data_IF_649449846852
#
_entry.id   IF_649449846852
#
_cell.length_a   1.000
_cell.length_b   1.000
_cell.length_c   1.000
_cell.angle_alpha   90.00
_cell.angle_beta   90.00
_cell.angle_gamma   90.00
#
_symmetry.space_group_name_H-M   'P 1'
#
loop_
_entity.id
_entity.type
_entity.pdbx_description
1 polymer ?
#
# COMPACT_ATOMS: atom_id res chain seq x y z
N UNK A 1 21.22 -28.53 31.70
CA UNK A 1 20.21 -28.38 32.53
C UNK A 1 19.40 -26.92 32.65
N UNK A 2 18.97 -26.77 31.74
CA UNK A 2 18.25 -25.51 31.93
C UNK A 2 16.26 -25.90 31.66
N UNK A 3 15.47 -26.09 32.26
CA UNK A 3 14.26 -25.98 32.12
C UNK A 3 13.69 -25.20 32.48
N UNK A 4 12.91 -24.47 30.98
CA UNK A 4 11.57 -23.34 31.05
C UNK A 4 10.90 -23.66 31.64
N UNK A 5 10.25 -23.48 32.78
CA UNK A 5 9.10 -23.67 33.78
C UNK A 5 8.09 -22.51 32.77
N UNK A 6 6.78 -23.35 31.56
CA UNK A 6 5.84 -22.42 30.69
C UNK A 6 5.12 -22.72 32.04
N UNK A 7 5.11 -21.55 32.88
CA UNK A 7 3.88 -21.51 33.72
C UNK A 7 2.44 -21.08 32.94
N UNK A 8 1.37 -21.75 32.41
CA UNK A 8 0.21 -21.79 32.37
C UNK A 8 -0.28 -20.63 32.55
N UNK A 9 -0.18 -18.92 32.64
CA UNK A 9 -1.18 -17.77 33.11
C UNK A 9 -2.18 -17.92 31.62
N UNK A 10 -3.09 -18.87 31.69
CA UNK A 10 -3.97 -18.25 30.74
C UNK A 10 -4.57 -16.74 31.00
N UNK A 11 -3.62 -16.06 30.08
CA UNK A 11 -4.21 -14.44 30.15
C UNK A 11 -5.01 -14.94 28.82
N UNK A 12 -7.13 -14.46 29.22
CA UNK A 12 -7.54 -14.33 28.26
C UNK A 12 -7.67 -13.15 27.65
N UNK A 13 -6.92 -13.12 26.76
CA UNK A 13 -6.34 -11.92 26.32
C UNK A 13 -7.61 -10.59 25.29
N UNK A 14 -8.46 -11.95 24.84
CA UNK A 14 -10.03 -11.21 25.14
C UNK A 14 -10.72 -10.38 25.81
N UNK A 15 -10.52 -10.86 27.22
CA UNK A 15 -11.35 -9.83 28.35
C UNK A 15 -11.04 -8.83 28.69
N UNK A 16 -9.23 -8.69 28.09
CA UNK A 16 -8.75 -7.00 28.31
C UNK A 16 -8.94 -6.14 27.98
N UNK A 17 -8.78 -6.45 26.60
CA UNK A 17 -9.41 -5.52 24.99
C UNK A 17 -10.71 -4.94 24.85
N UNK A 18 -11.55 -5.20 25.88
CA UNK A 18 -13.48 -4.76 25.88
C UNK A 18 -13.47 -3.61 26.59
N UNK A 19 -12.52 -3.31 27.35
CA UNK A 19 -12.86 -2.71 28.86
C UNK A 19 -12.62 -0.98 28.54
N UNK A 20 -11.69 -0.45 27.67
CA UNK A 20 -11.39 0.93 27.66
C UNK A 20 -11.37 1.71 25.96
N UNK A 21 -12.15 0.98 25.03
CA UNK A 21 -11.74 1.51 23.75
C UNK A 21 -12.86 3.00 24.04
N UNK A 22 -12.37 4.21 24.04
CA UNK A 22 -13.31 5.57 24.63
C UNK A 22 -13.30 6.32 23.20
N UNK A 23 -12.79 6.00 22.50
CA UNK A 23 -12.95 6.76 20.70
C UNK A 23 -14.32 6.79 20.25
N UNK A 24 -14.99 7.63 20.11
CA UNK A 24 -16.17 7.88 18.93
C UNK A 24 -15.42 7.29 17.92
N UNK A 25 -16.83 6.40 17.59
CA UNK A 25 -16.30 5.92 16.24
C UNK A 25 -16.75 6.80 15.11
N UNK A 26 -15.51 6.66 14.40
CA UNK A 26 -14.71 7.30 13.29
C UNK A 26 -15.85 7.05 11.96
N UNK A 27 -16.71 8.28 11.89
CA UNK A 27 -17.43 8.23 10.23
C UNK A 27 -16.89 8.59 9.50
N UNK A 28 -16.89 7.86 8.02
CA UNK A 28 -15.99 8.49 6.84
C UNK A 28 -16.97 9.40 6.04
N UNK A 29 -17.00 10.36 6.11
CA UNK A 29 -17.53 11.32 5.08
C UNK A 29 -17.02 11.56 3.53
N UNK A 30 -17.91 11.99 2.65
CA UNK A 30 -17.89 11.74 1.25
C UNK A 30 -16.74 11.91 0.94
N UNK A 31 -15.76 13.25 1.28
CA UNK A 31 -15.07 13.75 1.22
C UNK A 31 -13.74 13.00 1.23
N UNK A 32 -13.62 12.25 2.37
CA UNK A 32 -12.52 11.32 2.91
C UNK A 32 -12.66 10.20 2.02
N UNK A 33 -13.97 9.58 1.47
CA UNK A 33 -14.37 8.88 1.30
C UNK A 33 -13.43 8.66 -0.26
N UNK A 34 -13.89 9.76 -0.82
CA UNK A 34 -13.24 10.57 -2.22
C UNK A 34 -11.48 10.69 -2.04
N UNK A 35 -11.06 10.55 -1.34
CA UNK A 35 -9.49 10.97 -1.26
C UNK A 35 -9.40 9.36 -0.79
N UNK A 36 -9.73 8.86 -0.32
CA UNK A 36 -9.09 7.41 0.24
C UNK A 36 -9.18 6.47 -1.24
N UNK A 37 -10.69 6.50 -1.93
CA UNK A 37 -10.56 6.00 -3.47
C UNK A 37 -9.99 6.60 -4.35
N UNK A 38 -9.22 8.02 -4.33
CA UNK A 38 -8.29 8.30 -5.04
C UNK A 38 -6.84 7.53 -5.05
N UNK A 39 -6.42 7.66 -3.49
CA UNK A 39 -4.81 7.46 -2.81
C UNK A 39 -4.63 5.93 -3.22
N UNK A 40 -5.59 5.16 -2.66
CA UNK A 40 -5.84 3.61 -3.40
C UNK A 40 -5.94 3.06 -4.58
N UNK A 41 -6.70 3.56 -5.65
CA UNK A 41 -7.09 3.64 -6.84
C UNK A 41 -8.15 2.37 -6.38
N UNK A 42 -9.14 2.07 -5.07
CA UNK A 42 -9.93 1.63 -5.03
C UNK A 42 -11.11 2.12 -5.21
N UNK A 43 -12.72 1.57 -5.64
CA UNK A 43 -13.88 2.44 -5.92
C UNK A 43 -15.05 1.37 -4.22
N UNK A 44 -15.42 2.47 -3.44
CA UNK A 44 -15.93 2.46 -2.32
C UNK A 44 -17.55 2.49 -3.08
N UNK A 45 -17.79 1.29 -3.96
CA UNK A 45 -19.60 1.26 -4.41
C UNK A 45 -20.47 0.87 -3.31
N UNK A 46 -20.33 0.37 -2.08
CA UNK A 46 -20.67 -0.56 -1.34
C UNK A 46 -20.40 -0.21 0.00
N UNK A 47 -21.83 0.00 0.67
CA UNK A 47 -21.59 1.02 2.08
C UNK A 47 -21.29 -0.35 2.86
N UNK A 48 -20.96 -1.37 2.43
CA UNK A 48 -20.35 -2.56 4.04
C UNK A 48 -18.73 -2.32 3.27
N UNK A 49 -18.55 -1.77 2.62
CA UNK A 49 -17.48 -1.63 2.30
C UNK A 49 -16.20 -0.63 3.44
N UNK A 50 -17.09 0.77 3.26
CA UNK A 50 -17.27 1.75 4.06
C UNK A 50 -17.42 1.07 5.73
N UNK A 51 -17.76 0.73 5.71
CA UNK A 51 -18.24 0.07 7.30
C UNK A 51 -17.05 -0.51 8.08
N UNK A 52 -16.31 -1.58 6.83
CA UNK A 52 -15.59 -2.33 7.45
C UNK A 52 -14.26 -1.92 8.03
N UNK A 53 -14.28 -0.53 7.03
CA UNK A 53 -12.81 0.61 7.06
C UNK A 53 -13.25 1.02 8.80
N UNK A 54 -14.34 1.04 8.75
CA UNK A 54 -14.44 2.38 10.08
C UNK A 54 -14.75 1.61 11.06
N UNK A 55 -14.86 -0.05 11.29
CA UNK A 55 -14.77 -0.85 12.35
C UNK A 55 -13.38 -1.88 12.21
N UNK A 56 -12.29 -1.69 10.83
CA UNK A 56 -11.15 -1.71 11.56
C UNK A 56 -10.28 -0.41 12.05
N UNK A 57 -10.57 0.51 11.93
CA UNK A 57 -10.21 1.82 12.42
C UNK A 57 -10.45 1.82 13.66
N UNK A 58 -11.44 1.59 14.45
CA UNK A 58 -11.88 1.46 15.57
C UNK A 58 -11.39 0.10 16.27
N UNK A 59 -10.50 -0.82 15.43
CA UNK A 59 -9.67 -1.43 16.37
C UNK A 59 -9.06 -1.81 16.05
N UNK A 60 -8.10 -0.64 15.43
CA UNK A 60 -6.77 0.29 15.22
C UNK A 60 -6.41 0.60 16.71
N UNK A 61 -7.53 1.77 17.11
CA UNK A 61 -7.46 2.59 18.38
C UNK A 61 -7.04 2.10 19.65
N UNK A 62 -7.19 0.44 20.02
CA UNK A 62 -6.34 -0.37 20.91
C UNK A 62 -4.85 0.32 20.95
N UNK A 63 -4.35 0.52 19.88
CA UNK A 63 -3.05 0.63 20.05
C UNK A 63 -2.30 2.23 20.30
N UNK A 64 -3.32 3.20 20.33
CA UNK A 64 -2.65 3.77 21.33
C UNK A 64 -3.17 4.02 22.47
N UNK A 65 -3.28 3.09 23.01
CA UNK A 65 -3.54 3.05 24.75
C UNK A 65 -2.37 2.63 25.56
N UNK A 66 -1.27 1.82 24.24
CA UNK A 66 -0.05 1.45 24.71
C UNK A 66 0.97 2.72 24.89
N UNK A 67 2.02 2.90 25.92
CA UNK A 67 2.43 4.35 26.27
C UNK A 67 4.21 3.54 25.60
N UNK A 68 4.00 4.49 24.77
CA UNK A 68 5.59 4.28 23.32
C UNK A 68 6.22 6.06 23.81
N UNK A 69 6.31 6.06 24.98
CA UNK A 69 7.20 7.38 25.26
C UNK A 69 8.39 6.64 25.24
N UNK A 70 9.39 7.92 24.69
CA UNK A 70 11.04 7.41 25.10
C UNK A 70 11.44 6.19 23.66
N UNK A 71 10.29 5.80 23.44
CA UNK A 71 10.41 4.27 21.91
C UNK A 71 11.16 4.61 20.53
N UNK A 72 12.04 4.32 19.98
CA UNK A 72 12.43 4.50 18.68
C UNK A 72 11.71 3.84 17.91
N UNK A 73 11.18 4.24 16.52
CA UNK A 73 10.17 3.15 16.13
C UNK A 73 11.43 2.00 15.69
N UNK A 74 10.97 0.96 15.10
CA UNK A 74 11.80 -0.02 14.78
C UNK A 74 11.34 -0.08 12.69
N UNK A 75 12.13 0.13 12.08
CA UNK A 75 12.02 0.18 10.83
C UNK A 75 12.20 -1.06 9.62
N UNK A 76 12.88 -1.82 10.47
CA UNK A 76 13.96 -3.24 9.81
C UNK A 76 13.48 -3.99 10.95
N UNK A 77 13.38 -4.95 10.29
CA UNK A 77 13.94 -6.05 11.49
C UNK A 77 15.70 -6.30 11.78
N UNK A 78 16.15 -5.73 10.27
CA UNK A 78 17.62 -6.43 10.49
C UNK A 78 18.16 -4.61 10.47
N UNK A 79 18.50 -4.27 12.27
CA UNK A 79 18.79 -2.72 12.04
C UNK A 79 20.51 -3.16 11.99
N UNK A 80 21.27 -4.33 12.09
CA UNK A 80 22.42 -4.76 12.79
C UNK A 80 23.25 -5.04 11.61
N UNK A 81 22.00 -5.61 10.55
CA UNK A 81 22.75 -5.99 9.08
C UNK A 81 23.52 -4.66 8.14
N UNK A 82 24.53 -4.76 7.63
CA UNK A 82 25.21 -3.89 6.70
C UNK A 82 24.19 -4.02 5.02
N UNK A 83 23.49 -2.58 4.92
CA UNK A 83 23.07 -2.58 3.42
C UNK A 83 24.23 -2.56 2.90
N UNK A 84 24.15 -3.46 1.66
CA UNK A 84 25.75 -3.37 0.78
C UNK A 84 25.17 -1.97 -0.18
N UNK A 85 25.95 -1.80 -0.40
CA UNK A 85 25.84 -0.73 -1.48
C UNK A 85 25.82 -1.43 -2.85
N UNK A 86 25.37 -1.57 -4.05
CA UNK A 86 25.14 -2.11 -5.11
C UNK A 86 26.70 -1.85 -5.84
N UNK A 87 27.46 -3.26 -6.09
CA UNK A 87 28.58 -3.07 -6.02
C UNK A 87 29.15 -2.76 -7.27
N UNK A 88 28.38 -2.70 -8.37
CA UNK A 88 28.73 -1.68 -9.58
C UNK A 88 27.61 -1.08 -10.23
N UNK A 89 28.19 0.22 -10.75
CA UNK A 89 26.98 1.44 -11.40
C UNK A 89 27.28 0.30 -12.87
N UNK A 90 27.86 -0.25 -13.27
CA UNK A 90 27.90 -0.93 -14.63
C UNK A 90 26.59 -1.70 -15.15
N UNK A 91 25.85 -1.27 -16.23
CA UNK A 91 24.88 -2.20 -17.04
C UNK A 91 25.16 -3.32 -17.35
N UNK A 92 24.75 -4.52 -16.44
CA UNK A 92 25.28 -5.99 -16.69
C UNK A 92 24.20 -5.86 -18.15
N UNK A 93 24.93 -6.18 -19.38
CA UNK A 93 24.23 -6.60 -20.25
C UNK A 93 23.95 -8.52 -20.65
N UNK A 94 24.22 -8.70 -19.91
CA UNK A 94 23.95 -10.48 -19.62
C UNK A 94 22.36 -10.59 -19.05
N UNK A 95 21.83 -9.64 -18.45
CA UNK A 95 20.42 -9.49 -17.73
C UNK A 95 19.18 -8.62 -19.14
N UNK A 96 19.89 -8.16 -20.00
CA UNK A 96 18.68 -6.89 -20.76
C UNK A 96 17.97 -8.30 -21.10
N UNK A 97 16.62 -8.00 -20.77
CA UNK A 97 15.57 -8.66 -21.30
C UNK A 97 15.15 -8.34 -22.60
N UNK A 98 14.95 -9.09 -23.48
CA UNK A 98 14.37 -9.12 -24.74
C UNK A 98 12.61 -8.37 -24.36
N UNK A 99 12.06 -7.72 -25.36
CA UNK A 99 10.73 -6.71 -25.59
C UNK A 99 9.58 -7.80 -25.13
N UNK A 100 9.91 -9.08 -25.70
CA UNK A 100 8.59 -9.97 -26.00
C UNK A 100 8.45 -10.62 -24.78
N UNK A 101 9.85 -10.63 -23.37
CA UNK A 101 9.89 -10.92 -22.37
C UNK A 101 9.51 -10.17 -21.14
N UNK A 102 9.55 -8.98 -21.75
CA UNK A 102 9.24 -7.78 -20.50
C UNK A 102 7.62 -7.69 -20.82
N UNK A 103 6.89 -7.91 -22.14
CA UNK A 103 5.70 -7.65 -22.03
C UNK A 103 4.87 -9.06 -22.32
N UNK A 104 5.65 -10.43 -21.90
CA UNK A 104 4.73 -11.54 -21.58
C UNK A 104 3.76 -11.57 -20.96
N UNK A 105 3.42 -10.75 -19.62
CA UNK A 105 2.46 -10.70 -18.89
C UNK A 105 1.24 -9.52 -18.94
N UNK A 106 1.44 -8.88 -20.10
CA UNK A 106 0.53 -7.87 -20.66
C UNK A 106 -0.56 -7.87 -20.85
N UNK A 107 -1.73 -7.93 -20.42
CA UNK A 107 -3.19 -8.19 -21.04
C UNK A 107 -3.40 -7.58 -22.26
N UNK A 108 -2.56 -6.10 -22.40
CA UNK A 108 -2.82 -5.34 -24.09
C UNK A 108 -1.67 -4.51 -24.30
N UNK A 109 -1.07 -5.02 -25.52
CA UNK A 109 -0.62 -4.30 -25.79
C UNK A 109 -0.37 -4.27 -27.27
N UNK A 110 0.08 -3.04 -27.86
CA UNK A 110 0.11 -2.40 -29.31
C UNK A 110 1.79 -2.14 -30.11
N UNK A 111 1.97 -2.75 -31.12
CA UNK A 111 3.13 -2.07 -31.35
C UNK A 111 4.39 -2.08 -30.63
N UNK A 112 4.23 -3.40 -29.89
CA UNK A 112 5.77 -3.95 -28.61
C UNK A 112 5.20 -2.81 -27.48
N UNK A 113 4.25 -2.00 -27.28
CA UNK A 113 3.89 -0.90 -25.93
C UNK A 113 2.88 -1.84 -25.30
N UNK A 114 2.69 -1.09 -23.75
CA UNK A 114 1.69 -1.11 -23.16
C UNK A 114 0.62 0.01 -22.84
N UNK A 115 -0.23 -0.45 -23.49
CA UNK A 115 -1.49 0.22 -23.98
C UNK A 115 -2.45 0.47 -22.55
N UNK A 116 -2.44 1.43 -21.85
CA UNK A 116 -3.61 2.22 -21.33
C UNK A 116 -5.04 2.36 -21.90
N UNK A 117 -5.60 2.83 -21.09
CA UNK A 117 -6.84 3.67 -21.68
C UNK A 117 -7.00 4.82 -21.18
N UNK A 118 -6.99 5.79 -22.43
CA UNK A 118 -6.57 7.03 -22.03
C UNK A 118 -7.78 7.34 -21.39
N UNK A 119 -7.39 7.65 -20.04
CA UNK A 119 -8.58 9.12 -19.27
C UNK A 119 -8.33 10.23 -19.09
N UNK A 120 -8.72 10.96 -20.35
CA UNK A 120 -8.51 12.60 -20.36
C UNK A 120 -9.38 13.09 -21.41
N UNK A 121 -10.13 14.02 -21.37
CA UNK A 121 -10.50 14.50 -22.31
C UNK A 121 -9.37 15.21 -22.89
N UNK A 122 -9.01 14.56 -24.25
CA UNK A 122 -8.43 15.66 -25.40
C UNK A 122 -8.67 16.85 -25.47
N UNK A 123 -8.62 18.07 -24.91
CA UNK A 123 -8.89 19.34 -25.74
C UNK A 123 -8.56 19.44 -27.32
N UNK A 124 -9.66 19.91 -28.12
CA UNK A 124 -9.60 19.44 -29.26
C UNK A 124 -8.14 20.28 -30.32
N UNK A 125 -7.64 21.12 -28.97
CA UNK A 125 -6.81 22.22 -29.88
C UNK A 125 -4.96 21.36 -29.65
N UNK A 126 -4.91 19.84 -29.28
CA UNK A 126 -3.83 19.64 -29.35
C UNK A 126 -3.52 18.03 -30.20
N UNK A 127 -4.38 17.97 -30.96
CA UNK A 127 -4.46 16.96 -32.05
C UNK A 127 -3.87 17.66 -33.22
N UNK A 128 -4.16 18.73 -33.75
CA UNK A 128 -3.79 19.66 -34.68
C UNK A 128 -2.12 19.56 -35.13
N UNK A 129 -1.69 20.06 -33.90
CA UNK A 129 -0.12 20.16 -33.63
C UNK A 129 1.20 18.92 -33.70
N UNK A 130 0.38 17.57 -33.99
CA UNK A 130 1.33 16.65 -33.67
C UNK A 130 1.14 15.62 -35.32
N UNK A 131 0.30 16.43 -36.36
CA UNK A 131 0.24 15.88 -37.45
C UNK A 131 1.25 16.77 -38.71
N UNK A 132 1.34 18.15 -38.18
CA UNK A 132 2.02 19.18 -38.51
C UNK A 132 3.76 18.86 -38.46
N UNK A 133 3.92 18.02 -37.35
CA UNK A 133 5.37 17.83 -37.16
C UNK A 133 5.82 16.85 -37.98
N UNK A 134 5.62 15.60 -38.53
CA UNK A 134 6.06 14.81 -39.65
C UNK A 134 6.13 15.12 -40.97
N UNK A 135 6.41 16.45 -41.82
CA UNK A 135 7.13 16.87 -42.67
C UNK A 135 8.34 16.93 -42.88
#
# INVERSE_FOLDING_TARGET
MFRIVLSRRSFSVLKQIKGKVSSNPIKIDTDMQNKLERLSLISFQNETTIRKVEQTIHSSDIIHQVNVDHLQPLYTLAETELCPLRQTDTISTEKTLQTKQVLANATKTYEDYLVAPMIGKRDSQTVEKVDQTAL
#
